data_IF_615543136390
#
_entry.id   IF_615543136390
#
_cell.length_a   1.000
_cell.length_b   1.000
_cell.length_c   1.000
_cell.angle_alpha   90.00
_cell.angle_beta   90.00
_cell.angle_gamma   90.00
#
_symmetry.space_group_name_H-M   'P 1'
#
loop_
_entity.id
_entity.type
_entity.pdbx_description
1 polymer ?
#
# COMPACT_ATOMS: atom_id res chain seq x y z
N UNK A 1 17.51 6.17 -15.85
CA UNK A 1 15.87 5.81 -16.45
C UNK A 1 15.10 5.97 -15.71
N UNK A 2 14.15 7.20 -16.15
CA UNK A 2 12.79 6.98 -15.46
C UNK A 2 12.07 5.84 -14.96
N UNK A 3 11.67 6.19 -13.36
CA UNK A 3 10.75 5.08 -12.82
C UNK A 3 9.15 4.86 -13.36
N UNK A 4 9.01 3.82 -13.83
CA UNK A 4 7.20 3.93 -13.90
C UNK A 4 6.84 4.01 -12.89
N UNK A 5 6.12 5.17 -12.55
CA UNK A 5 5.45 5.76 -11.12
C UNK A 5 3.77 4.78 -11.55
N UNK A 6 3.66 4.11 -10.37
CA UNK A 6 2.23 3.21 -10.37
C UNK A 6 1.20 4.19 -9.33
N UNK A 7 0.33 4.14 -9.66
CA UNK A 7 -0.71 4.61 -8.36
C UNK A 7 -1.62 3.55 -7.89
N UNK A 8 -2.16 3.77 -6.77
CA UNK A 8 -2.64 2.70 -6.08
C UNK A 8 -3.46 3.32 -5.24
N UNK A 9 -5.08 3.90 -5.87
CA UNK A 9 -5.92 4.13 -5.23
C UNK A 9 -6.27 3.64 -4.25
N UNK A 10 -6.46 4.07 -2.61
CA UNK A 10 -7.20 3.65 -1.64
C UNK A 10 -8.20 3.74 -1.53
N UNK A 11 -8.81 2.41 -1.71
CA UNK A 11 -10.72 2.44 -1.52
C UNK A 11 -11.68 3.19 -0.18
N UNK A 12 -10.68 3.85 0.36
CA UNK A 12 -10.91 3.92 2.12
C UNK A 12 -11.45 5.64 2.08
N UNK A 13 -11.36 5.99 0.55
CA UNK A 13 -11.77 7.65 -0.12
C UNK A 13 -12.42 7.66 -0.82
N UNK A 14 -13.28 6.30 -1.22
CA UNK A 14 -14.40 6.11 -2.48
C UNK A 14 -16.06 6.03 -1.11
N UNK A 15 -16.73 6.55 -2.32
CA UNK A 15 -17.81 5.85 -2.12
C UNK A 15 -18.59 4.54 -1.55
N UNK A 16 -18.66 3.96 0.01
CA UNK A 16 -19.02 2.79 0.66
C UNK A 16 -20.03 2.22 -0.25
N UNK A 17 -21.25 2.92 -0.63
CA UNK A 17 -22.48 2.52 -1.30
C UNK A 17 -22.41 2.10 -2.45
N UNK A 18 -21.26 2.03 -2.72
CA UNK A 18 -21.21 1.73 -4.11
C UNK A 18 -19.65 1.35 -4.92
N UNK A 19 -18.91 0.94 -3.66
CA UNK A 19 -17.80 0.46 -3.91
C UNK A 19 -17.40 -0.61 -5.10
N UNK A 20 -18.17 -1.76 -5.68
CA UNK A 20 -17.54 -2.24 -7.31
C UNK A 20 -17.93 -1.41 -8.37
N UNK A 21 -18.29 0.02 -8.71
CA UNK A 21 -18.53 0.73 -9.61
C UNK A 21 -17.29 1.37 -9.52
N UNK A 22 -16.81 2.17 -8.24
CA UNK A 22 -15.98 2.88 -7.63
C UNK A 22 -14.46 2.59 -8.24
N UNK A 23 -14.47 0.89 -8.35
CA UNK A 23 -13.27 0.16 -8.29
C UNK A 23 -13.27 0.22 -10.22
N UNK A 24 -14.08 -0.37 -10.87
CA UNK A 24 -14.30 -0.18 -12.22
C UNK A 24 -13.59 1.33 -12.84
N UNK A 25 -14.60 2.62 -12.16
CA UNK A 25 -14.01 3.56 -12.67
C UNK A 25 -12.55 3.78 -12.26
N UNK A 26 -12.07 4.03 -11.34
CA UNK A 26 -10.30 4.09 -11.36
C UNK A 26 -9.50 3.31 -11.86
N UNK A 27 -10.24 2.12 -12.06
CA UNK A 27 -9.53 1.07 -13.12
C UNK A 27 -9.52 1.92 -14.51
N UNK A 28 -10.68 2.43 -15.17
CA UNK A 28 -11.10 3.00 -16.07
C UNK A 28 -10.00 4.27 -16.30
N UNK A 29 -9.83 5.01 -15.17
CA UNK A 29 -9.11 6.46 -15.30
C UNK A 29 -7.40 5.90 -15.21
N UNK A 30 -7.09 4.78 -15.10
CA UNK A 30 -5.81 4.35 -14.69
C UNK A 30 -5.40 4.04 -13.80
N UNK A 31 -5.53 3.40 -12.37
CA UNK A 31 -5.15 3.14 -11.80
C UNK A 31 -4.15 1.70 -11.90
N UNK A 32 -2.69 1.74 -11.24
CA UNK A 32 -2.61 0.23 -11.97
C UNK A 32 -2.54 -1.00 -10.62
N UNK A 33 -2.93 -0.66 -9.26
CA UNK A 33 -3.16 -1.16 -8.28
C UNK A 33 -4.64 -0.66 -7.63
N UNK A 34 -5.11 -1.63 -6.35
CA UNK A 34 -6.40 -1.34 -6.10
C UNK A 34 -6.02 -1.54 -4.29
N UNK A 35 -5.63 -0.01 -3.43
CA UNK A 35 -5.39 -0.61 -2.20
C UNK A 35 -6.55 -0.45 -1.62
N UNK A 36 -6.00 -1.15 -0.45
CA UNK A 36 -6.87 -1.70 0.34
C UNK A 36 -6.62 -1.56 1.77
N UNK A 37 -7.41 -0.54 2.90
CA UNK A 37 -6.76 -0.40 4.09
C UNK A 37 -7.54 -1.50 5.12
N UNK A 38 -7.27 -2.22 5.61
CA UNK A 38 -7.81 -3.22 6.33
C UNK A 38 -7.23 -2.66 7.98
N UNK A 39 -8.63 -2.26 9.01
CA UNK A 39 -8.47 -1.67 9.88
C UNK A 39 -9.35 -2.50 11.07
N UNK A 40 -8.41 -2.64 12.43
CA UNK A 40 -9.75 -3.61 13.51
C UNK A 40 -10.07 -3.11 14.10
N UNK A 41 -9.77 -1.94 14.66
CA UNK A 41 -10.15 -0.80 16.03
C UNK A 41 -9.31 -0.96 17.10
N UNK A 42 -8.42 -1.60 17.14
CA UNK A 42 -7.16 -2.46 18.07
C UNK A 42 -5.42 -1.93 17.65
N UNK A 43 -5.21 -2.34 16.71
CA UNK A 43 -3.92 -2.06 16.06
C UNK A 43 -4.45 -0.15 15.42
N UNK A 44 -4.80 -0.13 15.29
CA UNK A 44 -5.88 1.78 15.16
C UNK A 44 -6.82 1.53 15.37
N UNK A 45 -7.58 3.09 15.97
CA UNK A 45 -8.68 3.85 16.09
C UNK A 45 -9.62 3.37 14.88
N UNK A 46 -9.66 2.70 14.17
CA UNK A 46 -10.61 3.17 13.41
C UNK A 46 -10.37 1.53 12.93
N UNK A 47 -12.07 1.28 12.50
CA UNK A 47 -12.33 -0.11 11.73
C UNK A 47 -13.21 -0.15 10.32
N UNK A 48 -12.61 -1.05 9.32
CA UNK A 48 -12.92 -0.43 7.86
C UNK A 48 -13.49 -1.94 7.32
N UNK A 49 -12.38 -2.56 6.69
CA UNK A 49 -13.04 -3.65 5.53
C UNK A 49 -12.50 -5.08 5.93
N UNK A 50 -13.24 -6.03 6.07
CA UNK A 50 -13.15 -7.19 5.75
C UNK A 50 -12.61 -8.18 5.10
N UNK A 51 -12.27 -9.40 4.73
CA UNK A 51 -12.29 -10.69 3.58
C UNK A 51 -13.86 -10.57 3.18
N UNK A 52 -14.75 -10.66 3.65
CA UNK A 52 -15.94 -10.28 2.80
C UNK A 52 -15.92 -9.27 1.97
N UNK A 53 -15.78 -8.03 2.02
CA UNK A 53 -15.79 -7.15 1.17
C UNK A 53 -14.69 -7.28 0.38
N UNK A 54 -13.37 -7.62 0.69
CA UNK A 54 -12.33 -8.15 -0.45
C UNK A 54 -13.19 -8.77 -1.33
N UNK A 55 -13.76 -9.87 -1.15
CA UNK A 55 -14.08 -11.16 -1.79
C UNK A 55 -15.25 -10.66 -2.59
N UNK A 56 -16.42 -9.62 -2.15
CA UNK A 56 -17.00 -9.53 -3.14
C UNK A 56 -16.71 -8.08 -4.47
N UNK A 57 -15.82 -7.34 -4.28
CA UNK A 57 -15.16 -6.77 -4.66
C UNK A 57 -14.26 -6.92 -5.96
N UNK A 58 -13.91 -8.60 -5.70
CA UNK A 58 -12.86 -9.00 -6.59
C UNK A 58 -13.21 -8.99 -8.45
N UNK A 59 -14.90 -9.54 -8.15
CA UNK A 59 -15.07 -9.48 -9.80
C UNK A 59 -15.40 -8.37 -10.43
N UNK A 60 -15.53 -7.14 -9.87
CA UNK A 60 -15.10 -5.67 -10.41
C UNK A 60 -13.34 -5.43 -10.86
N UNK A 61 -13.18 -6.04 -10.45
CA UNK A 61 -11.47 -5.50 -10.63
C UNK A 61 -10.71 -6.45 -11.44
N UNK A 62 -9.81 -5.71 -12.26
CA UNK A 62 -8.92 -6.49 -13.21
C UNK A 62 -7.73 -6.16 -12.98
N UNK A 63 -7.19 -4.82 -11.95
CA UNK A 63 -6.12 -4.96 -11.50
C UNK A 63 -5.77 -5.89 -10.06
N UNK A 64 -4.58 -5.68 -9.75
CA UNK A 64 -4.30 -6.44 -8.51
C UNK A 64 -4.37 -5.55 -7.39
N UNK A 65 -4.99 -6.22 -6.23
CA UNK A 65 -5.44 -5.56 -4.60
C UNK A 65 -4.48 -5.62 -3.84
N UNK A 66 -3.94 -4.83 -3.86
CA UNK A 66 -2.53 -4.24 -2.29
C UNK A 66 -3.58 -3.91 -1.58
N UNK A 67 -3.35 -5.03 -0.59
CA UNK A 67 -4.31 -5.47 0.80
C UNK A 67 -3.24 -5.21 2.14
N UNK A 68 -3.64 -3.89 2.82
CA UNK A 68 -2.69 -3.08 4.15
C UNK A 68 -3.31 -3.61 5.44
N UNK A 69 -2.95 -4.67 5.71
CA UNK A 69 -3.54 -4.95 7.12
C UNK A 69 -2.73 -4.25 8.57
N UNK A 70 -3.68 -2.98 8.92
CA UNK A 70 -3.36 -2.23 9.34
C UNK A 70 -4.38 -3.24 11.07
N UNK A 71 -3.86 -4.71 11.06
CA UNK A 71 -4.39 -5.11 12.06
C UNK A 71 -3.58 -5.81 13.17
N UNK A 72 -4.00 -6.44 14.12
CA UNK A 72 -3.50 -7.36 15.41
C UNK A 72 -3.76 -8.29 16.26
N UNK A 73 -3.61 -9.36 16.43
CA UNK A 73 -2.25 -10.25 15.23
C UNK A 73 -2.83 -10.52 14.06
N UNK A 74 -1.81 -10.37 13.01
CA UNK A 74 -2.26 -9.92 11.83
C UNK A 74 -2.21 -11.88 11.16
N UNK A 75 -1.41 -12.52 11.76
CA UNK A 75 -1.01 -14.35 10.91
C UNK A 75 -2.25 -14.90 10.90
N UNK A 76 -3.86 -14.76 11.81
CA UNK A 76 -4.88 -15.71 12.04
C UNK A 76 -5.91 -15.07 10.90
N UNK A 77 -5.40 -14.10 9.84
CA UNK A 77 -6.56 -13.50 9.20
C UNK A 77 -5.66 -13.82 7.38
N UNK A 78 -4.31 -14.42 7.51
CA UNK A 78 -3.65 -14.03 6.54
C UNK A 78 -4.63 -14.89 5.10
N UNK A 79 -4.56 -16.18 5.72
CA UNK A 79 -5.86 -17.24 4.54
C UNK A 79 -6.72 -16.71 4.48
N UNK A 80 -7.46 -15.95 4.90
CA UNK A 80 -8.81 -15.67 4.71
C UNK A 80 -8.73 -14.34 3.64
N UNK A 81 -7.87 -13.22 3.58
CA UNK A 81 -7.63 -12.76 2.57
C UNK A 81 -7.08 -12.91 1.28
N UNK A 82 -5.87 -13.88 1.49
CA UNK A 82 -5.44 -14.78 0.15
C UNK A 82 -6.83 -15.17 -0.53
N UNK A 83 -7.38 -15.71 0.04
CA UNK A 83 -8.88 -16.54 0.04
C UNK A 83 -9.85 -15.91 -0.85
N UNK A 84 -9.85 -14.70 -0.26
CA UNK A 84 -10.67 -13.45 -0.47
C UNK A 84 -10.03 -12.56 -2.15
N UNK A 85 -9.16 -12.75 -2.61
CA UNK A 85 -8.40 -12.77 -3.45
C UNK A 85 -7.80 -11.53 -3.99
N UNK A 86 -7.01 -11.22 -2.36
CA UNK A 86 -5.66 -10.26 -2.32
C UNK A 86 -4.62 -10.46 -3.12
N UNK A 87 -4.02 -9.90 -4.07
CA UNK A 87 -2.51 -10.34 -4.79
C UNK A 87 -1.13 -10.09 -3.89
N UNK A 88 -1.65 -8.76 -3.08
CA UNK A 88 -0.12 -8.49 -2.38
C UNK A 88 -1.16 -8.50 -0.72
N UNK A 89 -0.48 -9.04 0.23
CA UNK A 89 -0.70 -8.71 1.58
C UNK A 89 0.79 -8.05 2.36
N UNK A 90 0.42 -6.95 2.75
CA UNK A 90 1.20 -6.06 3.73
C UNK A 90 1.05 -5.70 4.73
N UNK A 91 2.21 -5.97 6.03
CA UNK A 91 2.04 -6.01 7.16
C UNK A 91 2.99 -5.54 7.65
N UNK A 92 2.22 -4.82 8.88
CA UNK A 92 3.44 -3.94 9.91
C UNK A 92 4.42 -5.19 10.39
N UNK A 93 5.34 -4.82 10.71
CA UNK A 93 6.41 -5.61 11.96
C UNK A 93 5.98 -5.75 13.37
N UNK A 94 5.03 -4.53 13.76
CA UNK A 94 4.21 -4.32 14.92
C UNK A 94 3.20 -5.20 15.28
N UNK A 95 2.82 -5.65 14.38
CA UNK A 95 1.12 -6.62 14.27
C UNK A 95 1.54 -7.89 14.45
N UNK A 96 2.97 -8.49 14.94
CA UNK A 96 3.09 -9.57 15.45
C UNK A 96 4.51 -9.76 15.53
N UNK A 97 4.43 -11.09 16.52
CA UNK A 97 6.09 -11.30 16.95
C UNK A 97 6.90 -11.75 16.07
N UNK A 98 6.54 -12.56 14.98
CA UNK A 98 7.42 -13.21 14.23
C UNK A 98 6.78 -12.86 12.97
N UNK A 99 7.38 -11.06 12.30
CA UNK A 99 7.26 -10.98 10.94
C UNK A 99 7.97 -11.90 10.02
N UNK A 100 8.70 -11.98 10.02
CA UNK A 100 9.25 -12.94 9.14
C UNK A 100 8.41 -14.30 8.88
N UNK A 101 8.47 -15.08 9.83
CA UNK A 101 7.38 -15.98 9.43
C UNK A 101 5.79 -15.83 8.90
N UNK A 102 5.71 -14.37 8.86
CA UNK A 102 4.33 -13.90 8.58
C UNK A 102 4.35 -13.56 6.81
N UNK A 103 5.85 -13.33 6.50
CA UNK A 103 5.77 -12.69 5.26
C UNK A 103 6.43 -14.77 4.09
N UNK A 104 7.14 -15.22 4.72
CA UNK A 104 6.93 -16.65 4.25
C UNK A 104 5.89 -17.15 4.53
N UNK A 105 4.63 -17.06 5.26
CA UNK A 105 3.18 -17.48 5.33
C UNK A 105 2.91 -17.25 3.89
N UNK A 106 2.63 -15.64 3.79
CA UNK A 106 2.04 -15.13 2.54
C UNK A 106 2.53 -15.39 1.32
N UNK A 107 4.22 -15.33 1.34
CA UNK A 107 4.48 -16.33 -0.02
C UNK A 107 3.99 -17.31 -0.03
N UNK A 108 4.22 -18.21 0.81
CA UNK A 108 3.47 -19.85 0.41
C UNK A 108 1.96 -20.05 0.32
N UNK A 109 1.03 -18.84 0.56
CA UNK A 109 -0.30 -18.48 -0.03
C UNK A 109 -0.21 -18.23 -1.63
N UNK A 110 0.94 -18.00 -1.98
CA UNK A 110 1.44 -17.45 -3.81
C UNK A 110 0.73 -15.58 -3.62
N UNK A 111 0.87 -15.41 -2.61
CA UNK A 111 0.75 -13.83 -2.71
C UNK A 111 2.08 -13.30 -2.45
N UNK A 112 2.23 -11.65 -2.97
CA UNK A 112 3.30 -11.18 -2.96
C UNK A 112 3.00 -10.21 -1.38
N UNK A 113 4.69 -10.75 -0.55
CA UNK A 113 4.60 -10.30 0.91
C UNK A 113 5.32 -8.68 0.97
N UNK A 114 4.27 -8.06 1.56
CA UNK A 114 5.03 -6.55 1.58
C UNK A 114 5.32 -6.82 3.28
N UNK A 115 6.06 -5.21 3.58
CA UNK A 115 5.79 -4.79 4.80
C UNK A 115 5.83 -3.26 4.86
N UNK A 116 5.20 -2.88 6.16
CA UNK A 116 4.89 -1.34 6.05
C UNK A 116 5.64 -0.87 7.23
N UNK A 117 6.60 0.11 7.25
CA UNK A 117 6.83 1.01 8.04
C UNK A 117 6.43 2.59 8.51
N UNK A 118 5.84 1.81 10.13
CA UNK A 118 5.20 3.12 10.41
C UNK A 118 6.05 4.56 10.88
N UNK A 119 5.70 5.54 10.71
CA UNK A 119 6.67 6.81 11.01
C UNK A 119 7.45 6.80 12.12
N UNK A 120 7.08 6.09 13.41
CA UNK A 120 7.90 6.08 14.36
C UNK A 120 9.04 4.45 14.31
N UNK A 121 8.79 3.84 13.11
CA UNK A 121 9.19 2.46 13.14
C UNK A 121 10.58 2.53 12.39
N UNK A 122 11.83 2.42 13.19
CA UNK A 122 13.22 2.91 12.06
C UNK A 122 13.05 2.01 11.00
N UNK A 123 14.24 2.42 10.30
CA UNK A 123 14.48 1.31 8.83
C UNK A 123 14.91 0.43 8.63
N UNK A 124 15.85 0.23 9.95
CA UNK A 124 16.75 -1.15 10.03
C UNK A 124 15.81 -2.54 10.33
N UNK A 125 14.60 -1.85 10.80
CA UNK A 125 13.34 -2.90 10.66
C UNK A 125 13.28 -3.80 9.44
N UNK A 126 13.77 -3.82 8.30
CA UNK A 126 13.24 -4.46 7.03
C UNK A 126 14.97 -4.96 7.12
N UNK A 127 15.99 -5.25 7.80
CA UNK A 127 17.19 -5.32 6.92
C UNK A 127 17.19 -7.00 6.75
N UNK A 128 16.66 -7.95 7.48
CA UNK A 128 16.40 -9.36 8.22
C UNK A 128 15.54 -9.38 7.21
N UNK A 129 14.67 -8.73 5.89
CA UNK A 129 13.44 -8.62 5.40
C UNK A 129 13.74 -8.74 4.18
N UNK A 130 14.95 -8.51 3.49
CA UNK A 130 14.83 -8.17 2.32
C UNK A 130 14.99 -9.42 0.94
N UNK A 131 15.56 -10.81 1.86
CA UNK A 131 15.16 -11.76 0.77
C UNK A 131 13.64 -12.38 0.75
N UNK A 132 12.72 -11.71 1.69
CA UNK A 132 11.37 -12.17 1.70
C UNK A 132 10.35 -11.21 1.00
N UNK A 133 10.36 -9.69 1.13
CA UNK A 133 9.65 -9.08 0.71
C UNK A 133 9.55 -8.39 -1.08
N UNK A 134 8.45 -8.46 -1.62
CA UNK A 134 8.05 -7.83 -3.21
C UNK A 134 7.72 -6.59 -2.72
N UNK A 135 7.12 -5.76 -1.57
CA UNK A 135 6.77 -4.40 -1.49
C UNK A 135 7.80 -3.78 -0.27
N UNK A 136 7.68 -2.72 0.24
CA UNK A 136 8.18 -2.07 1.28
C UNK A 136 7.30 -0.79 1.21
N UNK A 137 6.21 -1.05 2.37
CA UNK A 137 5.79 0.72 2.22
C UNK A 137 5.99 1.48 2.96
N UNK A 138 6.28 2.45 3.47
CA UNK A 138 6.45 3.69 4.24
C UNK A 138 5.27 4.40 4.10
N UNK A 139 4.84 4.61 6.12
CA UNK A 139 3.70 5.27 6.20
C UNK A 139 3.95 7.01 6.22
N UNK A 140 3.53 7.22 5.60
CA UNK A 140 3.54 9.16 5.27
C UNK A 140 2.83 10.07 6.67
N UNK A 141 1.99 9.35 6.99
CA UNK A 141 0.81 9.48 7.97
C UNK A 141 0.94 8.73 9.15
N UNK A 142 0.04 8.85 10.35
CA UNK A 142 -0.01 7.92 10.91
C UNK A 142 -1.30 6.80 10.84
N UNK A 143 -1.08 6.03 10.71
CA UNK A 143 -1.98 4.82 9.92
C UNK A 143 -3.32 4.91 10.79
N UNK A 144 -4.44 4.69 9.86
CA UNK A 144 -5.92 4.42 10.88
C UNK A 144 -7.33 5.67 10.33
N UNK A 145 -6.54 6.90 9.44
CA UNK A 145 -7.20 7.47 8.69
C UNK A 145 -6.79 8.09 7.63
N UNK A 146 -7.94 8.58 6.53
CA UNK A 146 -7.28 9.51 5.63
C UNK A 146 -7.44 10.84 5.66
N UNK A 147 -7.11 11.36 4.41
CA UNK A 147 -6.71 13.59 4.58
C UNK A 147 -5.64 13.58 6.14
N UNK A 148 -4.83 12.86 5.92
CA UNK A 148 -3.70 13.64 6.95
C UNK A 148 -2.85 14.44 6.24
N UNK A 149 -2.13 15.17 6.93
CA UNK A 149 -0.46 15.75 6.77
C UNK A 149 -0.10 14.58 6.29
N UNK A 150 1.11 15.17 5.34
CA UNK A 150 2.34 14.72 4.93
C UNK A 150 2.80 14.85 5.54
N UNK A 151 4.01 13.80 6.48
CA UNK A 151 5.13 13.81 7.72
C UNK A 151 6.39 13.93 7.17
N UNK A 152 6.85 15.18 6.57
CA UNK A 152 7.71 15.61 5.80
C UNK A 152 9.28 14.70 6.20
N UNK A 153 9.68 14.12 7.61
CA UNK A 153 10.70 13.65 8.23
C UNK A 153 10.67 12.09 7.60
N UNK A 154 9.80 11.58 7.05
CA UNK A 154 9.61 10.04 6.08
C UNK A 154 9.99 10.36 5.00
N UNK A 155 10.22 11.56 4.10
CA UNK A 155 11.71 11.32 3.01
C UNK A 155 13.12 11.28 3.22
N UNK A 156 13.62 11.06 4.17
CA UNK A 156 15.11 10.05 4.33
C UNK A 156 14.79 9.22 4.66
N UNK A 157 13.69 8.56 5.28
CA UNK A 157 13.02 6.99 5.38
C UNK A 157 13.05 6.33 4.11
N UNK A 158 12.26 6.93 3.15
CA UNK A 158 11.98 6.77 1.64
C UNK A 158 12.89 6.55 0.88
N UNK A 159 14.00 7.60 1.02
CA UNK A 159 15.89 7.71 0.13
C UNK A 159 16.36 6.33 1.16
N UNK A 160 16.26 6.10 2.02
CA UNK A 160 17.09 5.25 3.03
C UNK A 160 16.41 3.67 2.36
N UNK A 161 15.13 3.21 2.25
CA UNK A 161 14.19 2.62 1.81
C UNK A 161 14.77 1.86 0.15
N UNK A 162 15.03 3.47 -0.69
CA UNK A 162 15.48 3.31 -1.90
C UNK A 162 17.09 2.45 -2.23
N UNK A 163 17.76 2.99 -1.51
CA UNK A 163 19.00 2.50 -1.08
C UNK A 163 19.33 0.86 -0.73
N UNK A 164 18.36 0.44 0.46
CA UNK A 164 18.29 -0.62 0.45
C UNK A 164 17.94 -1.67 -0.49
N UNK A 165 17.04 -1.52 -1.35
CA UNK A 165 16.29 -2.31 -2.62
C UNK A 165 17.21 -2.34 -3.99
N UNK A 166 18.16 -1.12 -4.08
CA UNK A 166 18.71 -0.75 -4.82
C UNK A 166 19.93 -1.36 -4.78
N UNK A 167 20.64 -1.90 -3.26
CA UNK A 167 21.55 -2.87 -2.51
C UNK A 167 20.93 -4.30 -3.01
N UNK A 168 19.93 -4.57 -2.87
CA UNK A 168 19.67 -5.95 -2.89
C UNK A 168 19.17 -6.47 -4.18
N UNK A 169 18.82 -5.80 -5.04
CA UNK A 169 19.00 -5.67 -6.77
C UNK A 169 19.32 -6.35 -7.07
N UNK A 170 20.88 -5.67 -6.94
CA UNK A 170 22.31 -5.91 -7.55
C UNK A 170 22.91 -7.49 -6.50
N UNK A 171 21.88 -7.89 -5.65
CA UNK A 171 22.71 -8.92 -5.08
C UNK A 171 21.45 -10.18 -5.59
N UNK A 172 20.55 -10.31 -5.82
CA UNK A 172 19.37 -11.19 -6.48
C UNK A 172 18.85 -10.59 -7.76
N UNK A 173 19.17 -9.39 -8.00
CA UNK A 173 18.23 -9.22 -9.23
C UNK A 173 16.09 -9.07 -9.14
N UNK A 174 16.24 -8.67 -8.02
CA UNK A 174 14.71 -9.02 -7.93
C UNK A 174 14.43 -7.15 -7.79
N UNK A 175 13.11 -7.19 -8.23
CA UNK A 175 12.54 -5.68 -7.87
C UNK A 175 11.22 -5.62 -6.62
N UNK A 176 11.95 -4.88 -5.96
CA UNK A 176 11.18 -4.97 -4.65
C UNK A 176 10.20 -3.32 -4.67
N UNK A 177 8.88 -3.49 -4.81
CA UNK A 177 8.04 -2.55 -4.68
C UNK A 177 8.56 -1.15 -3.88
N UNK A 178 8.68 0.54 -4.14
CA UNK A 178 8.84 1.11 -2.55
C UNK A 178 7.74 1.99 -3.00
N UNK A 179 6.74 2.00 -2.15
CA UNK A 179 5.23 2.46 -1.81
C UNK A 179 5.34 3.41 -0.35
N UNK A 180 4.37 4.34 -0.81
CA UNK A 180 4.31 5.34 0.14
C UNK A 180 2.97 5.33 0.03
N UNK A 181 2.33 5.96 1.11
CA UNK A 181 0.94 6.01 1.81
C UNK A 181 1.03 7.34 2.95
N UNK A 182 -0.22 8.13 2.54
CA UNK A 182 -0.62 9.16 3.55
C UNK A 182 -0.24 10.78 3.21
N UNK A 183 -1.03 11.12 2.83
CA UNK A 183 -1.12 12.59 2.74
C UNK A 183 -0.39 12.90 1.37
N UNK A 184 -0.57 11.82 0.19
CA UNK A 184 -0.13 12.50 -1.24
C UNK A 184 -1.31 13.14 -2.08
N UNK A 185 -0.66 14.35 -2.53
CA UNK A 185 -0.83 14.90 -3.36
C UNK A 185 -0.01 15.53 -4.39
N UNK A 186 -0.45 15.86 -5.46
CA UNK A 186 0.68 16.06 -6.84
C UNK A 186 2.05 16.58 -5.93
N UNK A 187 1.90 17.81 -5.17
CA UNK A 187 3.38 18.62 -4.51
C UNK A 187 4.15 17.16 -3.92
N UNK A 188 3.60 16.45 -2.69
CA UNK A 188 4.37 15.52 -1.95
C UNK A 188 4.49 14.18 -2.91
N UNK A 189 3.84 13.60 -3.90
CA UNK A 189 4.48 12.93 -4.83
C UNK A 189 5.39 12.88 -5.62
N UNK A 190 5.44 14.27 -5.75
CA UNK A 190 6.74 14.97 -7.02
C UNK A 190 7.84 14.64 -5.79
N UNK A 191 8.07 14.75 -4.24
CA UNK A 191 9.04 15.07 -3.34
C UNK A 191 9.52 13.14 -3.21
N UNK A 192 8.12 12.31 -2.74
CA UNK A 192 8.09 10.88 -2.69
C UNK A 192 8.79 10.19 -4.21
N UNK A 193 8.42 10.88 -4.65
CA UNK A 193 9.14 10.11 -6.41
C UNK A 193 10.51 10.50 -6.46
N UNK A 194 11.22 11.62 -6.15
CA UNK A 194 12.52 12.00 -6.20
C UNK A 194 13.45 11.36 -4.86
N UNK A 195 12.47 11.36 -3.90
CA UNK A 195 13.26 10.48 -2.52
C UNK A 195 13.54 8.46 -3.09
N UNK A 196 12.66 8.57 -3.87
CA UNK A 196 12.91 6.62 -4.60
C UNK A 196 11.44 6.18 -4.56
N UNK A 197 10.47 6.94 -4.35
CA UNK A 197 9.15 5.89 -4.25
C UNK A 197 8.77 5.93 -6.04
N UNK A 198 8.41 4.53 -6.33
CA UNK A 198 7.81 4.19 -7.58
C UNK A 198 6.64 3.72 -7.61
N UNK A 199 5.58 3.46 -6.46
CA UNK A 199 3.83 3.56 -6.10
C UNK A 199 3.58 4.50 -4.66
N UNK A 200 2.57 5.24 -5.37
CA UNK A 200 2.03 5.76 -4.39
C UNK A 200 0.48 5.72 -4.25
N UNK A 201 0.20 5.25 -2.76
CA UNK A 201 -1.08 5.28 -2.58
C UNK A 201 -2.04 6.55 -2.06
N UNK A 202 -3.10 7.12 -2.58
CA UNK A 202 -3.59 8.24 -3.10
C UNK A 202 -5.11 7.67 -2.62
N UNK A 203 -5.97 8.40 -1.33
CA UNK A 203 -7.00 8.42 -1.38
C UNK A 203 -7.69 9.63 -1.85
N UNK A 204 -8.06 10.76 -0.98
CA UNK A 204 -9.00 12.02 -0.90
C UNK A 204 -7.87 12.96 -2.43
N UNK A 205 -7.02 12.49 -2.89
CA UNK A 205 -6.49 12.85 -4.03
C UNK A 205 -6.91 12.71 -5.47
N UNK A 206 -7.32 11.21 -5.59
CA UNK A 206 -7.67 10.45 -6.30
C UNK A 206 -9.69 10.60 -6.57
N UNK A 207 -9.85 10.08 -5.03
CA UNK A 207 -11.47 10.51 -5.59
C UNK A 207 -12.36 11.68 -5.21
N UNK A 208 -11.95 12.96 -5.05
CA UNK A 208 -12.39 14.16 -5.01
C UNK A 208 -12.84 14.55 -6.47
N UNK A 209 -13.93 15.01 -5.71
CA UNK A 209 -14.41 15.75 -7.53
C UNK A 209 -15.34 14.53 -8.07
N UNK A 210 -15.44 13.17 -7.76
CA UNK A 210 -15.86 11.85 -8.22
C UNK A 210 -15.72 11.49 -9.55
N UNK A 211 -16.17 10.64 -10.17
CA UNK A 211 -15.67 9.67 -10.87
C UNK A 211 -14.89 10.63 -12.76
N UNK A 212 -15.56 11.53 -13.14
CA UNK A 212 -15.33 12.78 -13.86
C UNK A 212 -14.51 13.11 -14.14
N UNK A 213 -13.32 13.05 -12.39
CA UNK A 213 -12.40 13.76 -12.35
C UNK A 213 -10.79 13.00 -12.03
N UNK A 214 -11.59 11.30 -12.01
CA UNK A 214 -10.51 10.08 -11.56
C UNK A 214 -9.68 10.56 -12.50
N UNK A 215 -8.95 10.39 -13.52
CA UNK A 215 -8.31 10.50 -14.53
C UNK A 215 -7.20 11.29 -14.55
N UNK A 216 -7.94 12.74 -14.51
CA UNK A 216 -7.14 14.02 -14.51
C UNK A 216 -6.66 14.00 -12.77
N UNK A 217 -7.38 13.29 -11.71
CA UNK A 217 -6.45 13.33 -10.62
C UNK A 217 -5.32 12.29 -10.74
N UNK A 218 -5.35 11.20 -11.16
CA UNK A 218 -4.00 10.04 -11.27
C UNK A 218 -3.35 10.30 -11.92
N UNK A 219 -3.84 11.34 -13.06
CA UNK A 219 -2.38 11.46 -14.18
C UNK A 219 -1.66 12.69 -13.62
N UNK A 220 -2.11 13.51 -12.06
CA UNK A 220 -1.70 14.56 -11.93
C UNK A 220 -0.77 14.56 -11.05
N UNK A 221 -0.65 12.91 -10.86
CA UNK A 221 0.62 12.29 -9.59
C UNK A 221 1.34 11.84 -9.55
N UNK A 222 1.31 11.46 -11.33
CA UNK A 222 2.52 10.81 -12.12
C UNK A 222 3.34 11.95 -12.50
N UNK A 223 2.96 12.86 -12.48
CA UNK A 223 4.01 14.31 -13.29
C UNK A 223 5.28 15.13 -12.24
#
# INVERSE_FOLDING_TARGET
MSRNIKIAPSILSADFSRLGAEIEAIEAAGADLIHVDVMDGHFVPNITIGPMVVKALRPHAKKPFDVHLMISPVDPYLDAFAEAGADGLTVHPEAGPHVHRTLQHIRKLGKKPGVVLNPGTPIEAIDNLMDLVDLILIMTVNPGFGGQSFIESQIGKIEAARKRIDAQKKIDGRNIALEVDGGITPETARRAIAAGADTLVAGTAVFQGGPSRYAANIAALRA
#
